data_IF_611776928352
#
_entry.id   IF_611776928352
#
_cell.length_a   1.000
_cell.length_b   1.000
_cell.length_c   1.000
_cell.angle_alpha   90.00
_cell.angle_beta   90.00
_cell.angle_gamma   90.00
#
_symmetry.space_group_name_H-M   'P 1'
#
loop_
_entity.id
_entity.type
_entity.pdbx_description
1 polymer ?
#
# COMPACT_ATOMS: atom_id res chain seq x y z
N UNK A 1 8.92 0.97 -7.07
CA UNK A 1 9.35 1.33 -6.08
C UNK A 1 10.43 2.36 -6.19
N UNK A 2 10.00 3.32 -5.76
CA UNK A 2 10.98 4.60 -5.33
C UNK A 2 11.82 4.51 -3.62
N UNK A 3 11.66 3.85 -3.36
CA UNK A 3 12.24 3.70 -2.00
C UNK A 3 13.25 3.45 -1.67
N UNK A 4 13.69 2.62 -2.21
CA UNK A 4 14.59 1.55 -2.10
C UNK A 4 16.24 2.59 -2.70
N UNK A 5 15.89 3.64 -3.61
CA UNK A 5 16.11 4.85 -4.16
C UNK A 5 16.27 6.11 -3.37
N UNK A 6 15.39 6.76 -3.07
CA UNK A 6 15.07 8.08 -2.34
C UNK A 6 14.98 7.48 -0.79
N UNK A 7 14.24 6.42 -0.29
CA UNK A 7 13.85 6.82 0.88
C UNK A 7 14.49 5.26 1.91
N UNK A 8 15.93 4.51 1.69
CA UNK A 8 16.13 2.97 2.09
C UNK A 8 15.89 2.85 3.49
N UNK A 9 15.66 3.97 3.85
CA UNK A 9 15.62 3.49 5.70
C UNK A 9 14.41 3.03 5.86
N UNK A 10 13.38 3.27 5.07
CA UNK A 10 12.07 2.91 4.93
C UNK A 10 11.86 1.19 5.04
N UNK A 11 12.91 0.59 4.52
CA UNK A 11 12.98 -0.93 4.03
C UNK A 11 13.65 -1.45 5.64
N UNK A 12 13.98 -0.85 6.70
CA UNK A 12 14.72 -1.16 7.52
C UNK A 12 13.37 -1.67 8.90
N UNK A 13 11.97 -0.92 8.60
CA UNK A 13 10.80 -1.01 9.37
C UNK A 13 10.06 -2.14 8.82
N UNK A 14 10.50 -2.47 7.79
CA UNK A 14 9.72 -3.83 7.49
C UNK A 14 10.21 -5.38 7.85
N UNK A 15 12.29 -4.73 7.74
CA UNK A 15 12.76 -5.95 8.32
C UNK A 15 12.86 -6.31 9.38
N UNK A 16 12.63 -4.85 10.33
CA UNK A 16 12.00 -5.32 11.94
C UNK A 16 11.35 -5.80 12.20
N UNK A 17 9.82 -5.53 11.17
CA UNK A 17 8.79 -6.20 11.20
C UNK A 17 9.09 -8.21 11.36
N UNK A 18 9.51 -8.33 10.23
CA UNK A 18 9.80 -9.50 9.79
C UNK A 18 10.61 -10.08 10.60
N UNK A 19 11.55 -9.55 11.11
CA UNK A 19 12.31 -10.13 12.23
C UNK A 19 11.76 -10.53 13.43
N UNK A 20 10.96 -9.69 13.99
CA UNK A 20 10.35 -9.84 15.12
C UNK A 20 8.99 -10.68 15.18
N UNK A 21 8.39 -11.01 13.27
CA UNK A 21 7.48 -11.82 13.34
C UNK A 21 7.89 -13.15 13.54
N UNK A 22 9.23 -13.74 13.21
CA UNK A 22 10.05 -14.79 12.66
C UNK A 22 9.30 -14.96 11.34
N UNK A 23 9.60 -14.31 10.53
CA UNK A 23 9.28 -14.16 9.06
C UNK A 23 10.53 -14.54 8.03
N UNK A 24 9.84 -15.59 7.22
CA UNK A 24 11.13 -16.75 6.53
C UNK A 24 10.59 -15.52 4.58
N UNK A 25 11.60 -14.79 4.53
CA UNK A 25 11.69 -13.55 3.64
C UNK A 25 13.28 -13.51 2.81
N UNK A 26 12.74 -12.80 1.55
CA UNK A 26 13.84 -12.51 0.82
C UNK A 26 13.38 -11.08 -0.19
N UNK A 27 14.10 -10.59 -0.76
CA UNK A 27 14.10 -9.87 -2.10
C UNK A 27 14.79 -10.31 -2.97
N UNK A 28 14.05 -10.16 -4.45
CA UNK A 28 15.06 -10.55 -5.48
C UNK A 28 16.16 -9.72 -5.85
N UNK A 29 17.12 -9.97 -6.45
CA UNK A 29 18.38 -9.04 -6.96
C UNK A 29 17.97 -7.86 -7.94
N UNK A 30 17.22 -8.56 -8.89
CA UNK A 30 16.93 -7.58 -9.94
C UNK A 30 15.29 -7.95 -10.03
N UNK A 31 14.76 -7.08 -11.05
CA UNK A 31 13.10 -6.97 -11.35
C UNK A 31 12.52 -7.43 -10.55
N UNK A 32 12.67 -6.22 -9.64
CA UNK A 32 11.83 -6.71 -7.97
C UNK A 32 10.96 -5.14 -8.06
N UNK A 33 10.63 -4.47 -8.74
CA UNK A 33 10.06 -3.17 -8.42
C UNK A 33 8.68 -3.72 -9.03
N UNK A 34 7.57 -3.17 -8.30
CA UNK A 34 6.13 -3.13 -8.68
C UNK A 34 5.99 -2.31 -9.70
N UNK A 35 4.89 -2.81 -10.11
CA UNK A 35 4.28 -1.98 -11.30
C UNK A 35 3.35 -1.19 -11.58
N UNK A 36 3.59 -0.13 -11.70
CA UNK A 36 2.12 0.94 -12.27
C UNK A 36 2.12 1.45 -13.59
N UNK A 37 3.39 1.67 -14.09
CA UNK A 37 3.52 2.51 -14.91
C UNK A 37 2.72 1.84 -16.39
N UNK A 38 2.49 0.97 -16.54
CA UNK A 38 2.21 -0.02 -17.85
C UNK A 38 0.75 0.28 -17.35
N UNK A 39 0.14 0.32 -16.78
CA UNK A 39 -1.22 0.80 -15.94
C UNK A 39 -1.79 2.07 -16.69
N UNK A 40 -0.79 3.01 -16.01
CA UNK A 40 -1.18 4.33 -15.91
C UNK A 40 -1.05 5.11 -17.28
N UNK A 41 -0.05 4.83 -18.03
CA UNK A 41 0.15 4.83 -19.66
C UNK A 41 -0.53 4.43 -20.58
N UNK A 42 -1.34 3.51 -19.66
CA UNK A 42 -1.90 2.26 -20.93
C UNK A 42 -1.19 0.95 -21.94
N UNK A 43 -0.12 1.19 -21.57
CA UNK A 43 1.13 0.01 -22.18
C UNK A 43 0.91 -1.03 -20.98
N UNK A 44 -0.03 -2.10 -21.88
CA UNK A 44 -0.12 -3.30 -20.92
C UNK A 44 0.90 -4.14 -21.40
N UNK A 45 1.56 -4.02 -22.67
CA UNK A 45 2.51 -4.97 -22.71
C UNK A 45 3.81 -4.74 -21.97
N UNK A 46 4.05 -3.30 -21.80
CA UNK A 46 5.03 -3.09 -20.48
C UNK A 46 4.20 -3.63 -19.02
N UNK A 47 3.72 -3.25 -18.97
CA UNK A 47 2.99 -4.29 -17.38
C UNK A 47 3.00 -5.83 -17.60
N UNK A 48 2.57 -6.47 -18.85
CA UNK A 48 2.56 -7.91 -19.05
C UNK A 48 4.26 -8.38 -18.61
N UNK A 49 4.93 -7.69 -18.97
CA UNK A 49 6.75 -8.08 -19.39
C UNK A 49 6.87 -8.15 -17.76
N UNK A 50 6.76 -6.77 -17.03
CA UNK A 50 7.15 -6.58 -15.55
C UNK A 50 6.64 -7.47 -14.44
N UNK A 51 5.27 -7.62 -14.90
CA UNK A 51 4.54 -8.68 -14.19
C UNK A 51 5.10 -10.02 -14.24
N UNK A 52 5.64 -10.65 -15.68
CA UNK A 52 6.31 -11.57 -15.81
C UNK A 52 7.59 -12.01 -15.35
N UNK A 53 8.41 -10.68 -15.02
CA UNK A 53 9.48 -10.75 -14.54
C UNK A 53 9.20 -10.99 -13.11
N UNK A 54 8.49 -10.53 -12.38
CA UNK A 54 8.22 -10.84 -10.93
C UNK A 54 7.60 -12.48 -10.65
N UNK A 55 6.65 -12.77 -11.65
CA UNK A 55 6.25 -14.60 -11.53
C UNK A 55 7.74 -15.15 -11.42
N UNK A 56 8.66 -14.73 -12.36
CA UNK A 56 9.84 -15.71 -12.77
C UNK A 56 10.88 -15.65 -11.33
N UNK A 57 10.53 -14.14 -10.48
CA UNK A 57 11.40 -14.55 -9.48
C UNK A 57 10.75 -15.23 -8.25
N UNK A 58 9.57 -15.62 -8.27
CA UNK A 58 8.60 -15.71 -7.42
C UNK A 58 8.88 -17.13 -7.82
N UNK A 59 9.03 -17.88 -8.79
CA UNK A 59 9.40 -18.83 -8.73
C UNK A 59 10.55 -19.66 -8.82
N UNK A 60 11.52 -18.70 -9.35
CA UNK A 60 12.92 -18.77 -8.87
C UNK A 60 13.68 -19.09 -7.81
N UNK A 61 12.99 -18.23 -6.64
CA UNK A 61 13.04 -18.00 -5.43
C UNK A 61 12.11 -19.31 -4.35
N UNK A 62 11.70 -19.76 -5.38
CA UNK A 62 10.37 -20.69 -4.37
C UNK A 62 10.07 -20.15 -3.66
N UNK A 63 9.33 -19.06 -3.60
CA UNK A 63 8.62 -18.24 -2.60
C UNK A 63 6.71 -18.42 -2.66
N UNK A 64 6.12 -18.56 -1.85
CA UNK A 64 4.83 -19.07 -1.73
C UNK A 64 3.70 -17.86 -1.48
N UNK A 65 4.85 -17.00 -0.92
CA UNK A 65 3.77 -15.35 -1.37
C UNK A 65 4.31 -13.92 -1.88
N UNK A 66 3.63 -13.52 -2.26
CA UNK A 66 3.81 -12.09 -2.94
C UNK A 66 3.87 -10.83 -1.68
N UNK A 67 4.10 -10.15 -0.92
CA UNK A 67 4.63 -9.03 -0.39
C UNK A 67 4.48 -7.52 -1.56
N UNK A 68 3.21 -7.01 -1.20
CA UNK A 68 3.32 -5.52 -1.55
C UNK A 68 3.14 -4.61 -1.09
N UNK A 69 4.30 -4.17 0.13
CA UNK A 69 4.07 -3.37 1.47
C UNK A 69 3.51 -1.95 1.66
N UNK A 70 4.32 -1.31 0.43
CA UNK A 70 4.39 0.05 0.56
C UNK A 70 3.25 1.02 -0.26
N UNK A 71 3.13 0.79 -1.37
CA UNK A 71 2.59 1.32 -2.74
C UNK A 71 1.32 0.78 -2.57
N UNK A 72 0.04 1.18 -2.78
CA UNK A 72 -1.96 0.95 -3.35
C UNK A 72 -1.52 0.61 -4.91
N UNK A 73 -0.29 1.35 -5.53
CA UNK A 73 -0.31 1.70 -7.11
C UNK A 73 0.23 0.57 -7.49
N UNK A 74 1.21 -0.08 -6.97
CA UNK A 74 1.95 -1.23 -7.27
C UNK A 74 0.86 -2.46 -6.49
N UNK A 75 0.36 -2.48 -5.55
CA UNK A 75 -0.42 -3.58 -5.00
C UNK A 75 -1.46 -3.69 -6.21
N UNK A 76 -2.21 -2.31 -6.46
CA UNK A 76 -3.77 -2.78 -7.28
C UNK A 76 -3.27 -2.90 -8.80
N UNK A 77 -1.99 -2.41 -9.41
CA UNK A 77 -1.40 -2.65 -10.83
C UNK A 77 -1.08 -3.85 -10.64
N UNK A 78 -0.44 -4.61 -10.07
CA UNK A 78 0.28 -6.16 -9.82
C UNK A 78 -0.61 -7.06 -9.89
N UNK A 79 -1.24 -6.96 -8.71
CA UNK A 79 -2.64 -7.75 -8.16
C UNK A 79 -4.02 -7.78 -9.90
N UNK A 80 -3.96 -6.76 -10.32
CA UNK A 80 -4.67 -6.59 -11.68
C UNK A 80 -4.14 -7.15 -12.80
N UNK A 81 -3.15 -7.25 -12.92
CA UNK A 81 -2.26 -8.33 -14.12
C UNK A 81 -1.72 -9.61 -13.85
N UNK A 82 -1.98 -9.48 -12.42
CA UNK A 82 -2.18 -11.10 -12.34
C UNK A 82 -3.70 -11.99 -12.36
N UNK A 83 -4.50 -11.26 -12.13
CA UNK A 83 -5.89 -11.87 -12.23
C UNK A 83 -6.14 -12.04 -13.55
N UNK A 84 -6.01 -10.86 -14.32
CA UNK A 84 -6.03 -10.56 -15.95
C UNK A 84 -5.76 -11.15 -16.91
N UNK A 85 -4.27 -11.65 -16.67
CA UNK A 85 -3.39 -12.26 -17.78
C UNK A 85 -2.30 -13.78 -16.74
N UNK A 86 -2.32 -13.80 -16.03
CA UNK A 86 -1.81 -14.76 -15.21
C UNK A 86 -2.82 -15.82 -14.35
N UNK A 87 -4.23 -15.71 -14.49
CA UNK A 87 -5.20 -16.17 -13.79
C UNK A 87 -4.28 -17.73 -13.30
N UNK A 88 -3.64 -18.55 -13.81
CA UNK A 88 -3.06 -19.79 -13.22
C UNK A 88 -2.06 -19.80 -12.28
N UNK A 89 -1.40 -18.65 -12.64
CA UNK A 89 -0.47 -18.55 -11.56
C UNK A 89 -0.54 -17.87 -10.51
N UNK A 90 -1.12 -16.93 -10.28
CA UNK A 90 -1.96 -16.22 -9.39
C UNK A 90 -2.69 -17.08 -8.13
N UNK A 91 -2.96 -18.54 -8.54
CA UNK A 91 -3.55 -19.10 -7.80
C UNK A 91 -2.77 -20.15 -7.56
N UNK A 92 -1.24 -19.65 -7.52
CA UNK A 92 -0.53 -20.48 -6.98
C UNK A 92 0.78 -20.02 -5.94
N UNK A 93 -0.04 -18.86 -5.55
CA UNK A 93 0.75 -18.24 -4.74
C UNK A 93 -0.11 -17.34 -3.88
N UNK A 94 0.19 -16.58 -2.67
CA UNK A 94 -0.60 -15.92 -2.31
C UNK A 94 0.21 -14.35 -2.04
N UNK A 95 -0.88 -13.29 -2.87
CA UNK A 95 -0.86 -11.79 -2.79
C UNK A 95 -0.99 -11.13 -1.76
N UNK A 96 -0.29 -10.54 -0.92
CA UNK A 96 -0.34 -9.94 0.20
C UNK A 96 0.10 -8.31 0.02
N UNK A 97 -1.10 -7.84 0.77
CA UNK A 97 -0.93 -6.25 0.91
C UNK A 97 0.05 -5.84 2.21
N UNK A 98 0.35 -5.03 2.51
CA UNK A 98 0.73 -4.89 4.14
C UNK A 98 -0.42 -4.83 5.16
N UNK A 99 -1.74 -4.49 4.84
CA UNK A 99 -2.30 -4.48 5.88
C UNK A 99 -2.62 -6.35 6.52
N UNK A 100 -2.92 -7.01 4.95
CA UNK A 100 -3.26 -8.42 5.08
C UNK A 100 -2.65 -8.98 6.14
N UNK A 101 -0.88 -9.02 5.71
CA UNK A 101 -0.07 -9.54 6.57
C UNK A 101 0.69 -8.90 7.99
N UNK A 102 0.17 -7.67 8.12
CA UNK A 102 0.49 -6.88 9.46
C UNK A 102 -0.71 -7.85 10.25
N UNK A 103 -2.04 -7.54 9.70
CA UNK A 103 -3.15 -8.29 10.94
C UNK A 103 -3.05 -9.31 10.83
N UNK A 104 -2.26 -10.39 9.54
CA UNK A 104 -2.52 -11.72 10.09
C UNK A 104 -1.21 -12.22 11.20
N UNK A 105 -0.05 -11.32 11.31
CA UNK A 105 0.88 -11.35 12.48
C UNK A 105 0.32 -10.84 14.16
N UNK A 106 -0.49 -10.02 13.97
CA UNK A 106 -1.17 -10.21 15.20
C UNK A 106 -2.30 -10.80 15.35
N UNK A 107 -3.47 -11.59 14.40
CA UNK A 107 -4.03 -12.73 14.74
C UNK A 107 -3.30 -13.68 15.44
N UNK A 108 -1.77 -14.10 14.96
CA UNK A 108 -1.38 -15.18 15.11
C UNK A 108 -0.28 -14.81 16.44
N UNK A 109 -0.43 -13.97 16.84
CA UNK A 109 0.44 -13.68 17.90
C UNK A 109 1.35 -13.13 17.75
N UNK A 110 2.29 -13.12 16.49
CA UNK A 110 3.56 -13.14 15.75
C UNK A 110 4.37 -11.69 16.19
N UNK A 111 3.49 -10.70 16.40
CA UNK A 111 3.62 -9.02 16.98
C UNK A 111 2.80 -8.50 17.98
N UNK A 112 2.80 -7.90 18.52
CA UNK A 112 2.37 -7.08 19.07
C UNK A 112 2.55 -5.40 19.52
N UNK A 113 1.69 -4.67 19.72
CA UNK A 113 1.18 -3.48 19.66
C UNK A 113 0.85 -2.78 20.90
N UNK A 114 1.48 -1.53 21.04
CA UNK A 114 1.12 -0.79 22.34
C UNK A 114 0.26 0.45 21.61
N UNK A 115 -0.48 1.21 21.77
CA UNK A 115 -0.87 2.03 21.42
C UNK A 115 -0.93 3.61 22.49
N UNK A 116 -0.38 3.34 23.34
CA UNK A 116 -0.02 4.17 24.63
C UNK A 116 1.55 4.95 24.04
N UNK A 117 1.86 4.06 23.35
CA UNK A 117 3.43 4.99 22.23
C UNK A 117 2.79 6.24 22.02
N UNK A 118 1.63 6.24 21.24
CA UNK A 118 1.21 7.32 20.45
C UNK A 118 0.10 8.14 21.12
N UNK A 119 0.54 9.39 21.74
CA UNK A 119 -0.66 9.81 22.35
C UNK A 119 -1.35 10.60 21.71
N UNK A 120 -0.54 11.05 20.56
CA UNK A 120 -1.33 12.43 19.42
C UNK A 120 -2.57 11.61 19.12
N UNK A 121 -3.24 12.53 18.42
CA UNK A 121 -4.61 12.30 17.90
C UNK A 121 -4.37 12.24 16.51
N UNK A 122 -4.24 11.46 16.29
CA UNK A 122 -4.38 10.54 14.49
C UNK A 122 -5.17 10.21 14.20
N UNK A 123 -5.54 10.43 12.41
CA UNK A 123 -6.20 10.23 11.73
C UNK A 123 -5.78 9.59 10.31
N UNK A 124 -6.55 8.59 9.58
CA UNK A 124 -6.29 7.81 8.96
C UNK A 124 -6.84 8.49 7.53
N UNK A 125 -5.78 8.79 6.29
CA UNK A 125 -6.39 8.79 4.69
C UNK A 125 -6.42 7.84 4.05
N UNK A 126 -7.54 7.26 3.59
CA UNK A 126 -7.73 6.00 3.12
C UNK A 126 -7.70 6.54 1.54
N UNK A 127 -6.54 5.32 1.21
CA UNK A 127 -5.94 6.10 -0.39
C UNK A 127 -6.91 5.33 -1.42
N UNK A 128 -7.08 6.10 -2.80
CA UNK A 128 -7.70 5.50 -3.40
C UNK A 128 -7.41 3.80 -3.94
N UNK A 129 -6.22 3.44 -4.30
CA UNK A 129 -6.09 1.97 -4.58
C UNK A 129 -6.32 1.10 -3.89
N UNK A 130 -5.59 0.78 -2.65
CA UNK A 130 -6.41 0.51 -1.46
C UNK A 130 -8.06 0.09 -1.20
N UNK A 131 -8.47 1.50 -1.24
CA UNK A 131 -9.70 1.35 -0.82
C UNK A 131 -10.76 1.25 -1.73
N UNK A 132 -11.24 2.66 -2.61
CA UNK A 132 -12.26 2.26 -3.48
C UNK A 132 -12.22 1.55 -5.09
N UNK A 133 -10.71 2.19 -5.28
CA UNK A 133 -10.67 0.88 -6.90
C UNK A 133 -10.24 -0.51 -6.55
N UNK A 134 -9.52 -0.87 -5.03
CA UNK A 134 -9.55 -2.39 -5.15
C UNK A 134 -10.71 -2.70 -4.95
N UNK A 135 -11.73 -1.94 -4.05
CA UNK A 135 -13.07 -2.55 -4.17
C UNK A 135 -14.14 -2.68 -5.66
N UNK A 136 -13.88 -1.47 -5.99
CA UNK A 136 -14.45 -1.55 -7.02
C UNK A 136 -14.07 -2.87 -8.19
N UNK A 137 -13.12 -3.16 -8.21
CA UNK A 137 -11.92 -3.86 -9.50
C UNK A 137 -12.20 -5.74 -8.51
N UNK A 138 -11.81 -5.48 -7.44
CA UNK A 138 -11.50 -6.96 -6.65
C UNK A 138 -12.44 -7.29 -5.52
N UNK A 139 -13.86 -6.82 -5.41
CA UNK A 139 -14.77 -6.88 -4.96
C UNK A 139 -14.02 -6.55 -2.67
N UNK A 140 -12.98 -5.95 -2.84
CA UNK A 140 -12.67 -5.66 -1.50
C UNK A 140 -11.71 -4.28 -1.77
N UNK A 141 -12.40 -3.46 -0.43
CA UNK A 141 -11.36 -2.31 -0.02
C UNK A 141 -10.94 -2.25 1.51
N UNK A 142 -9.49 -1.69 1.73
CA UNK A 142 -8.83 -2.19 3.07
C UNK A 142 -9.29 -0.88 3.55
N UNK A 143 -10.46 -0.57 4.64
CA UNK A 143 -11.00 0.40 4.75
C UNK A 143 -10.73 0.24 6.32
N UNK A 144 -11.53 -1.14 6.93
CA UNK A 144 -11.72 -1.74 8.25
C UNK A 144 -10.30 -1.95 8.95
N UNK A 145 -9.45 -2.75 8.13
CA UNK A 145 -8.19 -2.96 7.98
C UNK A 145 -7.47 -1.92 8.40
N UNK A 146 -7.35 -1.08 7.71
CA UNK A 146 -6.50 0.34 7.94
C UNK A 146 -6.87 0.81 8.96
N UNK A 147 -8.37 0.74 9.77
CA UNK A 147 -8.52 0.98 11.13
C UNK A 147 -8.00 0.56 12.08
N UNK A 148 -8.47 -0.80 12.01
CA UNK A 148 -7.88 -1.65 13.23
C UNK A 148 -6.63 -1.78 13.37
N UNK A 149 -5.68 -1.72 11.97
CA UNK A 149 -4.12 -1.41 12.61
C UNK A 149 -3.29 0.45 13.11
N UNK A 150 -4.31 1.21 12.51
CA UNK A 150 -4.20 2.58 13.01
C UNK A 150 -4.42 2.52 14.99
N UNK A 151 -5.72 1.95 15.24
CA UNK A 151 -6.24 1.87 16.40
C UNK A 151 -5.19 1.53 17.33
N UNK A 152 -4.83 0.16 16.61
CA UNK A 152 -3.82 -1.01 17.39
C UNK A 152 -2.83 -0.51 17.42
N UNK A 153 -2.11 0.95 17.07
CA UNK A 153 -0.90 1.61 17.68
C UNK A 153 -1.06 3.12 17.78
N UNK A 154 -1.97 3.42 17.73
CA UNK A 154 -2.29 4.87 18.53
C UNK A 154 -3.77 4.87 19.04
N UNK A 155 -3.56 5.49 20.35
CA UNK A 155 -4.53 5.43 21.18
C UNK A 155 -6.09 6.29 20.72
N UNK A 156 -5.49 7.45 20.52
CA UNK A 156 -5.84 8.60 20.23
C UNK A 156 -6.40 8.48 18.49
N UNK A 157 -8.16 7.93 18.36
CA UNK A 157 -8.15 7.90 16.61
C UNK A 157 -9.47 8.93 16.35
N UNK A 158 -9.23 9.34 15.16
CA UNK A 158 -10.67 10.02 14.29
C UNK A 158 -10.20 9.89 13.16
N UNK A 159 -11.98 9.33 12.68
CA UNK A 159 -12.01 9.23 10.90
C UNK A 159 -12.05 11.00 10.28
N UNK A 160 -11.75 11.18 9.27
CA UNK A 160 -11.82 11.92 7.92
C UNK A 160 -13.16 11.79 7.84
N UNK A 161 -14.09 12.83 7.68
CA UNK A 161 -15.38 12.86 6.83
C UNK A 161 -15.43 13.80 6.16
N UNK A 162 -15.83 13.39 4.77
CA UNK A 162 -16.33 12.34 4.37
C UNK A 162 -14.75 11.14 4.10
N UNK A 163 -14.78 10.13 4.70
CA UNK A 163 -13.93 8.71 4.43
C UNK A 163 -14.14 7.78 3.63
N UNK A 164 -13.51 6.20 3.77
CA UNK A 164 -13.99 5.75 2.87
C UNK A 164 -13.64 5.76 1.71
N UNK A 165 -14.91 5.10 0.75
CA UNK A 165 -15.21 5.06 -0.69
C UNK A 165 -15.50 6.74 -0.91
N UNK A 166 -16.01 7.48 -0.10
CA UNK A 166 -16.35 8.97 -0.14
C UNK A 166 -14.92 9.83 0.15
N UNK A 167 -14.07 9.34 0.53
CA UNK A 167 -12.73 9.89 1.27
C UNK A 167 -12.43 10.65 -0.24
N UNK A 168 -11.98 12.17 0.21
CA UNK A 168 -11.05 12.74 -0.70
C UNK A 168 -9.79 12.79 -1.56
N UNK A 169 -9.46 12.82 -2.37
CA UNK A 169 -7.93 12.90 -3.13
C UNK A 169 -7.38 13.72 -2.30
N UNK A 170 -5.73 12.78 -1.83
CA UNK A 170 -4.81 13.26 -1.22
C UNK A 170 -4.32 14.62 -2.54
N UNK A 171 -4.46 14.35 -4.05
CA UNK A 171 -3.71 15.36 -5.06
C UNK A 171 -2.55 14.64 -5.50
N UNK A 172 -2.04 13.21 -5.21
CA UNK A 172 -0.63 12.72 -5.74
C UNK A 172 -1.13 12.25 -7.65
N UNK A 173 -1.79 11.68 -7.32
CA UNK A 173 -2.58 11.96 -8.75
C UNK A 173 -1.81 10.14 -9.58
N UNK A 174 -1.41 9.60 -8.64
CA UNK A 174 -1.08 8.46 -9.88
C UNK A 174 -0.01 8.52 -9.67
N UNK A 175 0.67 8.16 -11.17
CA UNK A 175 1.47 8.35 -12.43
C UNK A 175 1.77 9.90 -12.74
N UNK A 176 1.04 10.55 -12.24
CA UNK A 176 1.13 12.23 -12.28
C UNK A 176 1.66 12.73 -11.65
N UNK A 177 2.68 12.60 -10.67
CA UNK A 177 3.53 12.88 -9.57
C UNK A 177 4.69 12.90 -10.67
N UNK A 178 5.09 11.89 -11.73
CA UNK A 178 6.36 11.99 -12.44
C UNK A 178 6.30 13.37 -13.49
N UNK A 179 5.23 13.93 -13.79
CA UNK A 179 4.78 15.13 -14.42
C UNK A 179 5.30 16.08 -13.74
N UNK A 180 5.12 17.35 -14.88
CA UNK A 180 5.57 18.99 -14.11
C UNK A 180 3.94 19.40 -13.72
N UNK A 181 3.17 18.63 -13.05
CA UNK A 181 1.54 19.39 -12.71
C UNK A 181 1.79 19.56 -11.18
N UNK A 182 2.84 19.66 -10.90
CA UNK A 182 3.11 19.79 -9.49
C UNK A 182 1.75 21.00 -8.48
N UNK A 183 1.42 22.40 -9.20
CA UNK A 183 0.53 22.95 -8.68
C UNK A 183 -0.87 22.54 -8.93
N UNK A 184 -1.47 21.51 -9.78
CA UNK A 184 -2.27 21.09 -10.20
C UNK A 184 -2.71 20.20 -9.10
N UNK A 185 -1.55 19.06 -8.61
CA UNK A 185 -1.66 18.50 -7.80
C UNK A 185 -1.80 18.82 -6.09
N UNK A 186 -1.32 19.90 -5.73
CA UNK A 186 -1.13 20.77 -5.05
C UNK A 186 -2.76 21.12 -4.71
N UNK A 187 -3.58 21.85 -6.03
CA UNK A 187 -4.56 22.37 -5.94
C UNK A 187 -5.39 21.64 -5.79
N UNK A 188 -5.31 20.30 -6.16
CA UNK A 188 -6.81 19.12 -5.69
C UNK A 188 -6.37 18.78 -4.54
N UNK A 189 -5.41 18.73 -4.09
CA UNK A 189 -5.39 18.25 -2.32
C UNK A 189 -5.82 19.18 -1.44
N UNK A 190 -5.54 20.43 -1.84
CA UNK A 190 -6.20 21.02 -0.96
C UNK A 190 -7.21 20.85 0.29
N UNK A 191 -8.25 20.19 -0.40
CA UNK A 191 -9.84 19.69 -0.07
C UNK A 191 -9.19 18.75 1.49
N UNK A 192 -8.26 17.99 0.77
CA UNK A 192 -8.04 16.78 1.45
C UNK A 192 -6.95 17.34 3.16
N UNK A 193 -6.05 18.25 2.42
CA UNK A 193 -5.34 19.00 3.71
C UNK A 193 -5.99 19.93 4.64
N UNK A 194 -7.17 20.36 4.16
CA UNK A 194 -7.81 21.11 4.61
C UNK A 194 -8.74 20.38 5.81
N UNK A 195 -9.29 19.16 5.14
CA UNK A 195 -9.90 18.37 6.17
C UNK A 195 -9.64 17.52 7.19
N UNK A 196 -7.92 17.34 6.61
CA UNK A 196 -6.95 16.85 8.04
C UNK A 196 -6.71 18.05 9.04
N UNK A 197 -6.42 19.00 8.40
CA UNK A 197 -6.31 20.55 9.36
C UNK A 197 -7.62 20.51 10.37
N UNK A 198 -8.38 20.29 9.87
CA UNK A 198 -10.07 20.92 10.58
C UNK A 198 -10.27 19.75 11.57
N UNK A 199 -9.71 18.50 11.15
CA UNK A 199 -9.75 17.12 12.50
C UNK A 199 -9.04 17.46 13.53
N UNK A 200 -7.99 18.46 13.82
CA UNK A 200 -7.22 18.52 14.73
C UNK A 200 -6.42 16.94 14.71
N UNK A 201 -5.95 16.48 13.96
CA UNK A 201 -5.13 14.94 13.91
C UNK A 201 -4.10 15.69 13.88
N UNK A 202 -2.88 15.08 14.73
CA UNK A 202 -1.33 15.54 14.37
C UNK A 202 -0.97 15.06 14.21
N UNK A 203 -1.56 13.16 14.21
CA UNK A 203 -0.55 12.23 13.09
C UNK A 203 -1.81 11.83 12.01
N UNK A 204 -1.06 12.09 10.62
CA UNK A 204 -1.48 11.42 9.65
C UNK A 204 -1.29 9.78 9.14
N UNK A 205 -1.63 8.54 9.43
CA UNK A 205 -1.26 7.58 8.68
C UNK A 205 -1.89 7.30 6.96
N UNK A 206 -1.37 6.75 6.04
CA UNK A 206 -1.78 6.64 5.00
C UNK A 206 -1.17 5.32 4.54
N UNK A 207 -2.01 4.28 3.73
CA UNK A 207 -1.00 3.36 3.00
C UNK A 207 -0.63 3.51 1.77
N UNK A 208 -0.16 4.49 1.68
CA UNK A 208 0.14 4.80 0.21
C UNK A 208 1.44 6.05 0.31
N UNK A 209 2.71 5.30 -0.09
CA UNK A 209 3.92 6.44 -0.01
C UNK A 209 3.82 7.89 -0.84
N UNK A 210 2.49 7.88 -1.85
CA UNK A 210 2.58 8.75 -3.18
C UNK A 210 1.91 9.90 -2.30
N UNK A 211 0.87 9.14 -1.43
CA UNK A 211 -0.24 9.99 -0.81
C UNK A 211 0.75 11.26 0.56
#
# INVERSE_FOLDING_TARGET
>A
SKEPFAEPENLWWWWKIFHAAGESWTIPSENWEGVNWGLYTGDYNAMRTIVKRIIENIERLNCKALLLPECGHAYYATRYALERWFPETHNQFKVYSAFDLLLEYLQEKRITLDPAIHDSLTTFHDSCNYGRKSLKTFGHGYFEEARMLTQACCRNYVDLIPDRQEAYCCGAGGGVWAYPFAAERVYHGRIKARQISESGAKLVVTSCHNC
#
